data_IF_174811911033
#
_entry.id   IF_174811911033
#
_cell.length_a   1.000
_cell.length_b   1.000
_cell.length_c   1.000
_cell.angle_alpha   90.00
_cell.angle_beta   90.00
_cell.angle_gamma   90.00
#
_symmetry.space_group_name_H-M   'P 1'
#
loop_
_entity.id
_entity.type
_entity.pdbx_description
1 polymer ?
#
# COMPACT_ATOMS: atom_id res chain seq x y z
N UNK A 1 -8.37 5.05 -19.34
CA UNK A 1 -9.20 4.02 -19.66
C UNK A 1 -10.60 4.38 -19.61
N UNK A 2 -11.33 4.31 -20.01
CA UNK A 2 -12.69 4.42 -19.56
C UNK A 2 -13.45 2.92 -19.14
N UNK A 3 -14.38 3.49 -18.58
CA UNK A 3 -15.15 2.24 -18.32
C UNK A 3 -16.26 1.30 -19.28
N UNK A 4 -15.78 0.96 -20.48
CA UNK A 4 -16.42 0.57 -21.15
C UNK A 4 -16.24 -0.85 -21.51
N UNK A 5 -16.03 -2.05 -21.00
CA UNK A 5 -15.55 -3.29 -20.94
C UNK A 5 -16.49 -4.08 -20.26
N UNK A 6 -17.45 -3.06 -19.30
CA UNK A 6 -18.00 -4.61 -18.72
C UNK A 6 -19.45 -4.72 -19.30
N UNK A 7 -20.03 -6.15 -19.46
CA UNK A 7 -21.00 -5.89 -19.44
C UNK A 7 -21.99 -5.68 -18.54
N UNK A 8 -23.31 -4.73 -18.61
CA UNK A 8 -23.75 -4.27 -17.63
C UNK A 8 -24.32 -5.36 -16.95
N UNK A 9 -24.07 -5.27 -15.27
CA UNK A 9 -23.90 -5.88 -14.29
C UNK A 9 -25.00 -5.71 -13.41
N UNK A 10 -26.01 -6.86 -13.51
CA UNK A 10 -27.85 -6.94 -12.88
C UNK A 10 -27.08 -7.33 -11.45
N UNK A 11 -27.66 -6.53 -10.62
CA UNK A 11 -27.53 -7.07 -8.79
C UNK A 11 -28.79 -8.35 -9.09
N UNK A 12 -28.69 -9.61 -8.61
CA UNK A 12 -29.15 -10.83 -8.49
C UNK A 12 -29.10 -11.41 -7.35
N UNK A 13 -30.10 -12.26 -6.69
CA UNK A 13 -29.37 -12.99 -5.57
C UNK A 13 -29.06 -14.18 -6.47
N UNK A 14 -28.41 -14.32 -5.41
CA UNK A 14 -27.11 -16.08 -5.63
C UNK A 14 -28.25 -17.37 -5.02
N UNK A 15 -28.92 -18.01 -5.90
CA UNK A 15 -29.71 -18.85 -5.34
C UNK A 15 -28.79 -20.11 -5.64
N UNK A 16 -28.49 -20.93 -4.21
CA UNK A 16 -27.81 -21.89 -4.10
C UNK A 16 -26.20 -21.98 -3.07
N UNK A 17 -26.11 -21.82 -1.99
CA UNK A 17 -25.19 -22.45 -1.58
C UNK A 17 -24.96 -23.98 -2.27
N UNK A 18 -23.58 -23.68 -2.33
CA UNK A 18 -22.87 -24.61 -3.26
C UNK A 18 -22.91 -25.94 -2.27
N UNK A 19 -23.60 -27.17 -3.10
CA UNK A 19 -24.01 -28.63 -1.98
C UNK A 19 -22.50 -29.21 -1.45
N UNK A 20 -21.26 -28.37 -2.09
CA UNK A 20 -20.12 -29.14 -1.20
C UNK A 20 -19.81 -28.22 -0.36
N UNK A 21 -20.46 -26.93 0.21
CA UNK A 21 -20.04 -26.26 1.23
C UNK A 21 -21.14 -26.48 1.87
N UNK A 22 -21.24 -27.20 3.37
CA UNK A 22 -21.56 -27.46 4.40
C UNK A 22 -22.68 -26.46 5.08
N UNK A 23 -23.73 -26.54 3.96
CA UNK A 23 -25.03 -25.60 4.55
C UNK A 23 -26.22 -26.17 3.74
N UNK A 24 -26.64 -27.87 4.57
CA UNK A 24 -27.67 -28.25 4.53
C UNK A 24 -29.10 -26.94 5.05
N UNK A 25 -29.91 -27.05 3.69
CA UNK A 25 -31.19 -25.92 4.61
C UNK A 25 -31.56 -26.88 5.80
N UNK A 26 -31.13 -26.48 6.80
CA UNK A 26 -31.56 -26.23 7.90
C UNK A 26 -32.90 -25.95 8.20
N UNK A 27 -33.75 -26.84 8.25
CA UNK A 27 -35.07 -26.27 9.00
C UNK A 27 -34.64 -25.29 9.77
N UNK A 28 -34.67 -24.18 10.01
CA UNK A 28 -34.53 -22.99 10.75
C UNK A 28 -35.70 -23.88 12.28
N UNK A 29 -35.41 -24.50 13.03
CA UNK A 29 -35.73 -25.09 14.15
C UNK A 29 -35.27 -23.70 15.05
N UNK A 30 -35.99 -22.73 15.53
CA UNK A 30 -34.95 -21.66 16.40
C UNK A 30 -35.00 -22.70 17.48
N UNK A 31 -33.92 -22.14 18.07
CA UNK A 31 -33.60 -23.21 19.65
C UNK A 31 -35.00 -23.71 20.40
N UNK A 32 -35.13 -24.61 20.18
CA UNK A 32 -36.29 -25.08 21.27
C UNK A 32 -36.70 -24.30 22.56
N UNK A 33 -38.22 -23.71 22.70
CA UNK A 33 -38.36 -22.19 23.63
C UNK A 33 -37.67 -22.87 24.51
N UNK A 34 -37.42 -23.54 25.63
CA UNK A 34 -37.00 -24.16 26.56
C UNK A 34 -35.13 -23.53 26.61
N UNK A 35 -35.09 -23.35 25.47
CA UNK A 35 -33.62 -22.91 25.15
C UNK A 35 -33.64 -21.45 24.80
N UNK A 36 -34.24 -20.69 24.76
CA UNK A 36 -34.48 -18.92 24.73
C UNK A 36 -35.12 -18.12 25.56
N UNK A 37 -34.42 -18.10 26.88
CA UNK A 37 -34.82 -17.11 28.03
C UNK A 37 -33.42 -16.68 28.63
N UNK A 38 -32.92 -15.06 27.60
CA UNK A 38 -31.86 -14.56 28.73
C UNK A 38 -32.50 -13.78 29.22
N UNK A 39 -32.48 -13.64 30.56
CA UNK A 39 -32.56 -12.16 31.44
C UNK A 39 -30.56 -11.81 31.46
N UNK A 40 -30.92 -10.53 30.97
CA UNK A 40 -29.62 -9.95 30.90
C UNK A 40 -29.13 -9.62 32.39
N UNK A 41 -29.94 -9.58 33.46
CA UNK A 41 -29.47 -9.65 35.01
C UNK A 41 -29.35 -10.87 35.29
N UNK A 42 -28.92 -12.06 34.62
CA UNK A 42 -28.99 -13.12 35.58
C UNK A 42 -27.45 -13.33 35.99
N UNK A 43 -27.40 -13.35 37.21
CA UNK A 43 -26.23 -13.06 38.14
C UNK A 43 -24.99 -14.33 37.57
N UNK A 44 -25.60 -15.59 37.26
CA UNK A 44 -24.48 -16.98 36.83
C UNK A 44 -25.01 -17.18 35.28
N UNK A 45 -23.38 -16.96 35.37
CA UNK A 45 -23.29 -17.02 33.69
C UNK A 45 -23.46 -18.83 33.19
N UNK A 46 -23.75 -19.99 34.24
CA UNK A 46 -24.19 -21.19 33.60
C UNK A 46 -25.73 -21.21 33.78
N UNK A 47 -26.68 -20.77 33.92
CA UNK A 47 -27.67 -20.13 33.33
C UNK A 47 -27.97 -19.77 32.22
N UNK A 48 -27.44 -18.96 31.58
CA UNK A 48 -27.55 -19.00 30.38
C UNK A 48 -27.99 -19.82 29.50
N UNK A 49 -28.87 -20.10 28.88
CA UNK A 49 -29.41 -21.12 27.96
C UNK A 49 -30.21 -20.50 27.11
N UNK A 50 -28.88 -20.66 25.86
CA UNK A 50 -29.99 -19.89 24.62
C UNK A 50 -28.35 -19.72 23.23
N UNK A 51 -28.70 -19.13 22.59
CA UNK A 51 -27.81 -19.09 20.97
C UNK A 51 -27.50 -17.67 21.96
N UNK A 52 -26.36 -17.64 22.33
CA UNK A 52 -25.26 -16.74 23.09
C UNK A 52 -25.62 -15.70 22.01
N UNK A 53 -24.56 -14.09 22.70
CA UNK A 53 -24.44 -12.93 22.19
C UNK A 53 -23.81 -13.20 20.58
N UNK A 54 -23.67 -14.41 19.85
CA UNK A 54 -22.52 -14.34 19.04
C UNK A 54 -23.77 -14.99 17.88
N UNK A 55 -24.77 -15.80 17.70
CA UNK A 55 -25.69 -16.14 16.88
C UNK A 55 -26.03 -14.96 15.85
N UNK A 56 -25.76 -14.73 14.75
CA UNK A 56 -26.02 -13.78 13.55
C UNK A 56 -26.33 -14.00 12.92
N UNK A 57 -27.78 -13.46 12.04
CA UNK A 57 -28.08 -13.68 10.69
C UNK A 57 -27.73 -12.25 10.13
N UNK A 58 -27.12 -12.47 8.78
CA UNK A 58 -26.59 -11.66 8.43
C UNK A 58 -27.20 -11.50 6.67
N UNK A 59 -26.88 -10.12 5.96
CA UNK A 59 -26.85 -9.87 4.52
C UNK A 59 -25.52 -9.62 4.08
N UNK A 60 -25.18 -10.54 2.89
CA UNK A 60 -23.85 -10.21 2.20
C UNK A 60 -23.95 -9.18 0.61
N UNK A 61 -23.54 -8.73 0.32
CA UNK A 61 -23.44 -7.66 -1.19
C UNK A 61 -21.99 -8.25 -1.56
N UNK A 62 -21.48 -8.32 -2.69
CA UNK A 62 -20.44 -8.35 -3.16
C UNK A 62 -20.63 -6.98 -4.40
N UNK A 63 -20.01 -5.97 -4.20
CA UNK A 63 -20.49 -4.80 -4.47
C UNK A 63 -19.00 -4.64 -5.90
N UNK A 64 -18.57 -5.68 -6.43
CA UNK A 64 -18.40 -5.65 -7.46
C UNK A 64 -18.92 -5.91 -8.67
N UNK A 65 -19.76 -7.20 -8.05
CA UNK A 65 -20.85 -7.93 -9.08
C UNK A 65 -22.26 -7.54 -8.76
N UNK A 66 -22.78 -7.48 -7.66
CA UNK A 66 -23.75 -6.75 -7.12
C UNK A 66 -24.52 -8.51 -6.98
N UNK A 67 -24.09 -9.29 -6.18
CA UNK A 67 -24.47 -10.44 -6.22
C UNK A 67 -24.97 -10.67 -4.48
N UNK A 68 -26.23 -11.05 -4.21
CA UNK A 68 -26.72 -10.52 -2.63
C UNK A 68 -26.92 -12.30 -2.35
N UNK A 69 -26.63 -12.88 -1.00
CA UNK A 69 -26.74 -13.94 -0.34
C UNK A 69 -27.38 -13.02 1.24
N UNK A 70 -27.75 -14.31 2.29
CA UNK A 70 -27.76 -14.20 2.88
C UNK A 70 -27.20 -15.64 3.61
N UNK A 71 -27.41 -15.34 4.99
CA UNK A 71 -27.09 -16.93 6.16
C UNK A 71 -26.97 -16.57 7.54
N UNK A 72 -26.39 -17.09 8.59
CA UNK A 72 -26.20 -17.39 9.72
C UNK A 72 -24.80 -17.47 10.15
N UNK A 73 -24.56 -17.30 11.68
CA UNK A 73 -22.92 -17.76 12.15
C UNK A 73 -23.54 -19.28 12.97
N UNK A 74 -22.79 -20.05 12.94
CA UNK A 74 -23.27 -21.38 13.96
C UNK A 74 -22.75 -20.95 15.37
N UNK A 75 -24.10 -21.11 15.86
CA UNK A 75 -24.06 -20.57 17.56
C UNK A 75 -23.67 -21.48 18.22
N UNK A 76 -22.82 -22.64 17.78
CA UNK A 76 -21.96 -23.65 18.88
C UNK A 76 -20.60 -23.55 18.51
N UNK A 77 -19.86 -22.79 17.60
CA UNK A 77 -18.30 -22.17 17.13
C UNK A 77 -17.86 -21.55 18.30
N UNK A 78 -17.14 -22.10 18.67
CA UNK A 78 -15.72 -21.59 19.79
C UNK A 78 -15.59 -20.13 19.77
N UNK A 79 -15.09 -19.49 20.38
CA UNK A 79 -15.21 -17.95 21.20
C UNK A 79 -14.09 -17.12 20.47
N UNK A 80 -13.25 -18.09 19.44
CA UNK A 80 -12.12 -16.61 18.44
C UNK A 80 -12.91 -16.30 17.15
N UNK A 81 -13.23 -14.54 17.34
CA UNK A 81 -13.69 -14.54 16.35
C UNK A 81 -14.48 -14.46 15.04
N UNK A 82 -15.92 -13.72 15.87
CA UNK A 82 -17.02 -13.31 15.01
C UNK A 82 -16.54 -13.12 13.51
N UNK A 83 -15.60 -12.05 13.22
CA UNK A 83 -14.83 -12.00 11.92
C UNK A 83 -13.97 -12.83 11.11
N UNK A 84 -13.60 -14.09 11.73
CA UNK A 84 -13.28 -15.54 10.99
C UNK A 84 -14.21 -16.36 10.31
N UNK A 85 -16.11 -15.85 10.33
CA UNK A 85 -17.13 -16.81 10.48
C UNK A 85 -17.99 -15.81 9.63
N UNK A 86 -17.92 -14.82 9.57
CA UNK A 86 -18.76 -13.97 8.00
C UNK A 86 -17.73 -14.08 6.74
N UNK A 87 -19.01 -14.25 5.56
CA UNK A 87 -18.78 -14.00 4.53
C UNK A 87 -17.69 -12.63 3.83
N UNK A 88 -17.76 -11.99 4.87
CA UNK A 88 -16.82 -10.17 4.77
C UNK A 88 -16.96 -9.03 5.54
N UNK A 89 -16.94 -8.36 5.96
CA UNK A 89 -16.58 -7.14 6.96
C UNK A 89 -17.94 -6.58 6.87
N UNK A 90 -18.41 -6.00 8.06
CA UNK A 90 -19.33 -5.02 8.03
C UNK A 90 -18.49 -3.71 7.55
N UNK A 91 -19.55 -3.04 7.28
CA UNK A 91 -19.41 -1.62 6.22
C UNK A 91 -18.24 -0.73 7.33
N UNK A 92 -18.70 -0.53 8.40
CA UNK A 92 -18.09 0.28 9.57
C UNK A 92 -16.60 -0.16 9.79
N UNK A 93 -16.15 -1.48 9.17
CA UNK A 93 -14.95 -1.98 9.28
C UNK A 93 -14.34 -1.76 8.08
N UNK A 94 -14.93 -1.49 7.18
CA UNK A 94 -14.31 -1.05 6.06
C UNK A 94 -13.57 0.31 5.53
N UNK A 95 -14.32 1.26 6.62
CA UNK A 95 -14.25 2.61 6.11
C UNK A 95 -15.05 2.99 4.83
N UNK A 96 -14.59 4.03 4.32
CA UNK A 96 -15.24 5.18 3.33
C UNK A 96 -13.52 5.09 2.30
N UNK A 97 -12.93 4.31 2.44
CA UNK A 97 -11.45 3.97 0.97
C UNK A 97 -11.57 3.10 0.34
N UNK A 98 -11.07 2.44 0.43
CA UNK A 98 -10.50 1.32 -0.88
C UNK A 98 -11.39 0.23 -0.49
N UNK A 99 -11.89 -0.71 -1.25
CA UNK A 99 -12.81 -1.86 -0.91
C UNK A 99 -12.00 -3.32 -1.40
N UNK A 100 -11.21 -3.85 -0.23
CA UNK A 100 -10.52 -5.03 -0.63
C UNK A 100 -10.79 -5.98 -1.78
N UNK A 101 -10.24 -6.26 -2.59
CA UNK A 101 -10.34 -7.06 -3.78
C UNK A 101 -11.38 -8.54 -3.81
N UNK A 102 -11.70 -8.80 -2.25
CA UNK A 102 -12.53 -9.85 -1.90
C UNK A 102 -13.61 -9.56 -1.24
N UNK A 103 -13.77 -8.05 -0.51
CA UNK A 103 -14.55 -7.91 0.21
C UNK A 103 -16.13 -8.13 0.19
N UNK A 104 -16.61 -8.72 0.51
CA UNK A 104 -17.98 -8.88 0.49
C UNK A 104 -18.13 -7.70 1.67
N UNK A 105 -19.37 -7.15 1.19
CA UNK A 105 -19.88 -6.42 2.37
C UNK A 105 -21.12 -6.76 3.69
N UNK A 106 -20.80 -6.73 4.45
CA UNK A 106 -21.86 -8.00 5.35
C UNK A 106 -22.67 -6.34 6.24
N UNK A 107 -23.87 -7.11 6.25
CA UNK A 107 -24.89 -6.52 6.74
C UNK A 107 -25.80 -7.29 7.88
N UNK A 108 -25.21 -7.14 8.99
CA UNK A 108 -25.58 -8.12 10.25
C UNK A 108 -27.50 -7.71 10.76
N UNK A 109 -27.79 -8.66 10.73
CA UNK A 109 -29.27 -8.36 11.16
C UNK A 109 -29.52 -8.94 12.54
N UNK A 110 -30.39 -7.16 13.36
CA UNK A 110 -30.48 -7.40 14.66
C UNK A 110 -31.87 -8.65 14.90
N UNK A 111 -31.52 -9.75 15.89
CA UNK A 111 -32.26 -10.66 16.63
C UNK A 111 -32.98 -9.71 18.00
N UNK A 112 -32.29 -8.66 18.37
CA UNK A 112 -32.97 -8.16 19.70
C UNK A 112 -33.61 -7.03 19.57
N UNK A 113 -35.05 -7.23 20.31
CA UNK A 113 -36.23 -6.19 19.89
C UNK A 113 -36.40 -5.90 21.52
N UNK A 114 -36.62 -4.55 21.75
CA UNK A 114 -37.39 -3.71 22.95
C UNK A 114 -38.57 -3.88 23.10
N UNK A 115 -39.16 -3.98 23.52
CA UNK A 115 -40.62 -3.73 23.77
C UNK A 115 -40.62 -2.12 24.60
N UNK A 116 -41.81 -2.19 24.80
CA UNK A 116 -42.09 -1.01 25.41
C UNK A 116 -41.58 -0.51 27.47
N UNK A 117 -41.88 -1.87 27.37
CA UNK A 117 -41.39 -1.91 29.20
C UNK A 117 -39.96 -2.23 29.10
N UNK A 118 -39.04 -2.03 27.89
CA UNK A 118 -37.64 -2.30 28.31
C UNK A 118 -37.17 -4.16 27.97
N UNK A 119 -38.44 -4.65 28.29
CA UNK A 119 -38.44 -6.27 27.59
C UNK A 119 -37.33 -6.98 26.70
N UNK A 120 -36.81 -7.79 26.56
CA UNK A 120 -35.82 -8.34 25.61
C UNK A 120 -36.09 -9.37 24.80
N UNK A 121 -36.94 -9.28 23.61
CA UNK A 121 -36.95 -10.40 22.92
C UNK A 121 -36.56 -10.66 21.87
N UNK A 122 -35.49 -12.07 21.87
CA UNK A 122 -34.95 -12.27 20.67
C UNK A 122 -36.17 -12.82 19.40
N UNK A 123 -35.73 -12.77 17.54
CA UNK A 123 -36.41 -13.01 16.85
C UNK A 123 -35.38 -13.76 15.91
N UNK A 124 -35.25 -15.00 15.09
CA UNK A 124 -34.47 -15.34 14.09
C UNK A 124 -35.75 -15.23 12.99
N UNK A 125 -35.02 -14.81 11.98
CA UNK A 125 -35.78 -14.33 11.06
C UNK A 125 -35.88 -16.01 9.95
N UNK A 126 -36.72 -16.15 8.57
CA UNK A 126 -36.86 -17.52 8.19
C UNK A 126 -36.05 -17.38 7.04
N UNK A 127 -36.11 -18.16 6.29
CA UNK A 127 -35.18 -18.31 4.96
C UNK A 127 -36.06 -17.55 4.02
N UNK A 128 -37.76 -17.55 3.59
CA UNK A 128 -38.44 -16.63 2.99
C UNK A 128 -38.49 -15.34 3.81
N UNK A 129 -38.37 -14.90 4.86
CA UNK A 129 -38.49 -13.62 5.15
C UNK A 129 -37.30 -12.70 4.78
N UNK A 130 -35.84 -13.53 4.85
CA UNK A 130 -34.98 -13.08 4.21
C UNK A 130 -34.39 -13.04 2.71
N UNK A 131 -35.22 -13.97 2.31
CA UNK A 131 -35.33 -14.02 0.44
C UNK A 131 -36.01 -12.53 0.32
N UNK A 132 -37.11 -12.54 0.97
CA UNK A 132 -38.13 -11.30 0.34
C UNK A 132 -37.05 -9.86 1.11
N UNK A 133 -36.60 -10.10 1.91
CA UNK A 133 -35.55 -8.63 2.13
C UNK A 133 -34.13 -8.56 1.16
N UNK A 134 -33.77 -9.31 0.50
CA UNK A 134 -32.52 -9.96 -0.62
C UNK A 134 -33.17 -8.99 -1.60
N UNK A 135 -34.84 -9.45 -1.88
CA UNK A 135 -35.57 -8.95 -3.35
C UNK A 135 -35.37 -7.86 -3.56
N UNK A 136 -35.92 -7.34 -1.98
CA UNK A 136 -36.20 -5.58 -1.87
C UNK A 136 -35.33 -4.91 -2.02
N UNK A 137 -34.34 -5.29 -1.46
CA UNK A 137 -32.70 -4.37 -1.63
C UNK A 137 -31.99 -4.65 -2.95
N UNK A 138 -32.32 -5.55 -3.84
CA UNK A 138 -31.88 -4.65 -5.28
C UNK A 138 -31.98 -4.04 -5.94
N UNK A 139 -32.76 -3.08 -5.93
CA UNK A 139 -32.42 -1.69 -6.37
C UNK A 139 -31.88 -0.97 -5.97
N UNK A 140 -31.48 -1.12 -4.59
CA UNK A 140 -30.32 -0.30 -3.76
C UNK A 140 -29.14 -0.79 -4.16
N UNK A 141 -28.86 -2.10 -4.29
CA UNK A 141 -27.73 -2.83 -4.38
C UNK A 141 -27.30 -2.04 -5.91
N UNK A 142 -28.24 -2.21 -6.68
CA UNK A 142 -27.32 -1.93 -8.24
C UNK A 142 -27.47 -0.85 -8.47
N UNK A 143 -28.05 0.23 -7.47
CA UNK A 143 -27.54 1.55 -7.52
C UNK A 143 -26.10 1.72 -7.03
N UNK A 144 -26.01 1.31 -5.83
CA UNK A 144 -24.91 0.53 -5.53
C UNK A 144 -23.22 0.17 -6.11
N UNK A 145 -23.39 -0.87 -7.07
CA UNK A 145 -22.81 -1.50 -7.96
C UNK A 145 -22.35 -0.20 -9.66
N UNK A 146 -23.63 0.50 -9.72
CA UNK A 146 -23.53 1.70 -10.87
C UNK A 146 -23.03 2.86 -10.11
N UNK A 147 -23.01 2.91 -9.10
CA UNK A 147 -22.19 4.21 -8.31
C UNK A 147 -20.44 4.12 -7.89
N UNK A 148 -20.29 2.92 -7.31
CA UNK A 148 -18.85 2.16 -6.88
C UNK A 148 -18.10 2.57 -7.88
N UNK A 149 -16.69 3.37 -7.43
CA UNK A 149 -15.84 3.84 -8.62
C UNK A 149 -14.78 2.62 -8.75
N UNK A 150 -13.85 2.39 -9.94
CA UNK A 150 -12.84 1.33 -10.22
C UNK A 150 -11.97 2.17 -10.43
N UNK A 151 -11.24 1.86 -10.00
CA UNK A 151 -9.84 2.49 -9.87
C UNK A 151 -8.62 1.38 -10.21
N UNK A 152 -7.37 2.13 -10.59
CA UNK A 152 -6.56 1.69 -11.05
C UNK A 152 -6.09 0.67 -12.13
N UNK A 153 -5.24 -0.06 -12.48
CA UNK A 153 -5.75 -0.98 -13.67
C UNK A 153 -6.09 -1.89 -13.36
N UNK A 154 -6.06 -2.60 -12.11
CA UNK A 154 -6.85 -3.85 -11.60
C UNK A 154 -8.38 -3.98 -11.35
N UNK A 155 -8.70 -2.70 -11.42
CA UNK A 155 -10.41 -2.22 -11.24
C UNK A 155 -10.55 -2.92 -9.69
N UNK A 156 -9.53 -1.93 -9.21
CA UNK A 156 -10.10 -2.35 -7.85
C UNK A 156 -11.30 -1.29 -7.30
N UNK A 157 -12.08 -1.51 -6.29
CA UNK A 157 -13.15 -0.67 -6.21
C UNK A 157 -13.07 -0.13 -4.53
N UNK A 158 -13.19 1.52 -4.87
CA UNK A 158 -13.50 2.52 -4.10
C UNK A 158 -15.16 3.23 -3.62
N UNK A 159 -15.32 3.99 -3.01
CA UNK A 159 -16.59 4.00 -2.15
C UNK A 159 -16.72 5.51 -3.19
N UNK A 160 -18.01 5.79 -3.40
CA UNK A 160 -18.59 7.15 -4.28
C UNK A 160 -19.84 7.55 -2.97
N UNK A 161 -19.66 8.89 -2.73
CA UNK A 161 -20.51 9.51 -2.39
C UNK A 161 -22.28 8.59 -2.74
N UNK A 162 -22.60 8.64 -3.27
CA UNK A 162 -23.68 7.76 -3.92
C UNK A 162 -23.26 6.46 -3.57
N UNK A 163 -22.50 5.71 -3.87
CA UNK A 163 -22.35 4.59 -3.09
C UNK A 163 -22.07 4.00 -2.15
N UNK A 164 -22.22 4.39 -0.62
CA UNK A 164 -21.96 5.13 0.41
C UNK A 164 -23.59 5.57 0.53
N UNK A 165 -24.45 6.32 0.11
CA UNK A 165 -25.78 6.73 -0.02
C UNK A 165 -27.10 5.35 0.09
N UNK A 166 -26.13 4.67 -1.35
CA UNK A 166 -27.03 3.40 -1.76
C UNK A 166 -27.02 2.28 -0.41
N UNK A 167 -25.67 2.45 0.44
CA UNK A 167 -26.04 1.04 1.11
C UNK A 167 -26.63 1.76 2.45
N UNK A 168 -26.47 2.48 2.78
CA UNK A 168 -27.49 3.54 4.03
C UNK A 168 -28.69 3.06 3.95
N UNK A 169 -29.23 3.30 2.32
CA UNK A 169 -30.94 2.49 1.90
C UNK A 169 -30.73 1.08 2.08
N UNK A 170 -29.40 0.25 2.02
CA UNK A 170 -29.82 -1.20 2.02
C UNK A 170 -29.74 -1.39 3.64
N UNK A 171 -29.00 -0.86 4.16
CA UNK A 171 -28.75 -0.96 5.98
C UNK A 171 -30.57 -0.70 6.66
N UNK A 172 -31.02 0.51 6.14
CA UNK A 172 -32.27 1.10 6.53
C UNK A 172 -33.44 0.02 6.15
N UNK A 173 -33.38 -0.70 5.11
CA UNK A 173 -34.23 -1.43 4.21
C UNK A 173 -34.06 -2.59 4.68
N UNK A 174 -32.97 -3.32 5.84
CA UNK A 174 -32.32 -4.48 6.54
C UNK A 174 -32.50 -4.38 7.98
N UNK A 175 -32.97 -3.12 8.29
CA UNK A 175 -33.10 -3.35 9.83
C UNK A 175 -34.78 -3.33 10.21
N UNK A 176 -35.08 -4.62 10.58
CA UNK A 176 -36.44 -4.59 11.27
C UNK A 176 -36.61 -3.68 12.32
N UNK A 177 -38.21 -3.65 12.81
CA UNK A 177 -38.76 -3.08 13.51
C UNK A 177 -40.05 -3.98 14.00
N UNK A 178 -40.25 -4.13 15.34
CA UNK A 178 -41.69 -4.73 16.03
C UNK A 178 -42.81 -3.46 15.81
N UNK A 179 -43.90 -4.23 15.38
CA UNK A 179 -45.15 -3.28 16.08
C UNK A 179 -45.77 -3.42 17.10
N UNK A 180 -46.87 -2.69 17.51
CA UNK A 180 -47.56 -3.42 18.84
C UNK A 180 -48.33 -4.85 18.73
N UNK A 181 -48.14 -5.53 17.89
CA UNK A 181 -48.63 -7.08 17.88
C UNK A 181 -47.48 -8.06 17.66
N UNK A 182 -46.69 -7.52 17.80
CA UNK A 182 -45.19 -8.03 17.73
C UNK A 182 -44.75 -9.12 16.55
N UNK A 183 -45.61 -8.09 15.33
CA UNK A 183 -45.32 -8.63 13.96
C UNK A 183 -43.80 -7.82 13.41
N UNK A 184 -42.98 -8.58 12.80
CA UNK A 184 -42.33 -7.96 11.63
C UNK A 184 -42.53 -6.77 10.72
N UNK A 185 -41.82 -5.23 10.91
CA UNK A 185 -42.15 -5.00 9.71
C UNK A 185 -40.27 -4.94 9.08
N UNK A 186 -40.23 -4.33 8.00
CA UNK A 186 -39.45 -4.36 7.13
C UNK A 186 -39.60 -2.80 6.82
N UNK A 187 -38.47 -2.04 7.21
CA UNK A 187 -38.91 -0.81 6.69
C UNK A 187 -38.73 -0.58 4.77
N UNK A 188 -39.40 0.08 4.08
CA UNK A 188 -39.78 0.21 2.23
C UNK A 188 -38.44 0.40 2.40
N UNK A 189 -38.12 0.25 1.07
CA UNK A 189 -36.67 0.79 0.66
C UNK A 189 -36.68 1.76 0.16
N UNK A 190 -35.51 2.89 0.28
CA UNK A 190 -35.68 4.36 -0.02
C UNK A 190 -34.67 4.79 -1.32
N UNK A 191 -34.92 5.40 -1.64
CA UNK A 191 -33.90 5.92 -2.94
C UNK A 191 -33.37 7.66 -1.67
N UNK A 192 -32.60 7.45 -1.29
CA UNK A 192 -32.23 8.88 -0.22
C UNK A 192 -31.44 9.21 -1.44
N UNK A 193 -31.39 10.55 -1.74
CA UNK A 193 -30.61 11.44 -2.79
C UNK A 193 -28.96 11.36 -1.33
N UNK A 194 -27.89 11.85 -2.31
CA UNK A 194 -26.62 12.06 -1.92
C UNK A 194 -26.65 13.35 -0.99
N UNK A 195 -26.79 13.13 0.47
CA UNK A 195 -26.75 13.98 1.18
C UNK A 195 -25.40 15.14 1.03
N UNK A 196 -25.76 16.84 1.02
CA UNK A 196 -24.75 17.52 0.45
C UNK A 196 -23.20 17.89 1.62
N UNK A 197 -23.35 16.79 2.74
CA UNK A 197 -22.25 16.54 3.29
C UNK A 197 -21.27 15.64 2.95
N UNK A 198 -21.67 14.47 1.77
CA UNK A 198 -20.61 13.97 1.44
C UNK A 198 -20.72 14.15 0.28
N UNK A 199 -19.27 14.55 0.15
CA UNK A 199 -18.72 15.14 -0.68
C UNK A 199 -18.03 14.11 -1.67
N UNK A 200 -18.15 14.17 -3.60
CA UNK A 200 -17.72 13.49 -4.26
C UNK A 200 -16.22 14.04 -4.61
N UNK A 201 -15.25 13.82 -4.18
CA UNK A 201 -13.98 14.36 -4.77
C UNK A 201 -13.73 15.02 -5.95
N UNK A 202 -14.28 14.30 -6.96
CA UNK A 202 -13.83 14.31 -8.58
C UNK A 202 -14.70 15.89 -8.63
N UNK A 203 -16.24 16.09 -8.30
CA UNK A 203 -16.61 16.89 -8.22
C UNK A 203 -16.26 18.46 -7.45
N UNK A 204 -15.47 18.16 -6.30
CA UNK A 204 -14.60 19.09 -5.15
C UNK A 204 -13.34 19.88 -6.30
N UNK A 205 -13.12 18.41 -6.71
CA UNK A 205 -11.78 19.16 -7.58
C UNK A 205 -12.29 19.85 -9.10
N UNK A 206 -12.80 19.27 -9.33
CA UNK A 206 -13.29 19.96 -10.95
C UNK A 206 -13.99 21.47 -10.75
N UNK A 207 -14.41 21.49 -9.68
CA UNK A 207 -14.96 22.75 -9.35
C UNK A 207 -13.78 24.13 -8.86
N UNK A 208 -13.01 23.46 -8.41
CA UNK A 208 -11.68 23.88 -7.83
C UNK A 208 -9.73 23.49 -8.52
N UNK A 209 -9.86 23.50 -9.95
CA UNK A 209 -8.76 23.23 -10.32
C UNK A 209 -7.35 23.68 -9.74
N UNK A 210 -7.22 24.81 -9.43
CA UNK A 210 -5.95 25.11 -9.01
C UNK A 210 -5.54 24.22 -7.83
N UNK A 211 -5.95 23.28 -7.17
CA UNK A 211 -6.32 22.47 -6.27
C UNK A 211 -5.47 21.12 -7.04
N UNK A 212 -5.45 20.92 -8.41
CA UNK A 212 -4.90 19.38 -8.48
C UNK A 212 -3.42 20.14 -9.53
N UNK A 213 -2.64 19.21 -9.00
CA UNK A 213 -1.01 19.41 -9.28
C UNK A 213 -1.14 18.65 -10.35
N UNK A 214 -0.30 19.39 -11.58
CA UNK A 214 0.16 18.81 -13.05
C UNK A 214 0.74 17.20 -12.90
N UNK A 215 1.59 16.78 -11.58
CA UNK A 215 2.46 15.92 -11.83
C UNK A 215 1.41 14.86 -12.06
N UNK A 216 0.06 14.77 -11.33
CA UNK A 216 -0.36 13.81 -11.23
C UNK A 216 -0.59 12.84 -12.27
N UNK A 217 -0.65 13.80 -13.92
CA UNK A 217 -0.70 13.11 -14.87
C UNK A 217 0.34 12.47 -15.33
N UNK A 218 1.71 12.21 -14.60
CA UNK A 218 2.61 11.46 -14.96
C UNK A 218 3.50 10.99 -14.10
N UNK A 219 2.63 10.89 -12.76
CA UNK A 219 2.92 10.08 -11.49
C UNK A 219 2.36 8.64 -11.60
N UNK A 220 3.15 8.07 -11.01
CA UNK A 220 2.88 6.36 -10.90
C UNK A 220 1.81 5.62 -9.90
N UNK A 221 1.42 4.74 -10.48
CA UNK A 221 -0.09 4.20 -9.71
C UNK A 221 0.23 4.70 -8.27
N UNK A 222 1.81 3.77 -7.51
CA UNK A 222 1.89 4.07 -6.13
C UNK A 222 1.93 5.09 -5.70
N UNK A 223 2.52 5.75 -6.29
CA UNK A 223 2.98 7.21 -5.59
C UNK A 223 1.28 7.85 -5.73
N UNK A 224 0.40 8.01 -6.81
CA UNK A 224 -0.78 8.56 -6.67
C UNK A 224 -1.82 7.94 -5.91
N UNK A 225 -1.36 6.68 -5.22
CA UNK A 225 -2.15 5.84 -4.16
C UNK A 225 -2.00 6.80 -2.89
N UNK A 226 -0.94 6.75 -3.03
CA UNK A 226 -0.07 7.48 -1.48
C UNK A 226 -0.48 8.60 -1.75
N UNK A 227 -1.01 9.45 -2.56
CA UNK A 227 -1.31 10.97 -2.46
C UNK A 227 -2.91 10.84 -2.15
N UNK A 228 -3.54 9.51 -2.33
CA UNK A 228 -5.03 9.44 -1.80
C UNK A 228 -5.48 9.43 -0.43
N UNK A 229 -4.23 8.40 -0.11
CA UNK A 229 -4.08 7.89 1.61
C UNK A 229 -3.65 9.37 2.72
N UNK A 230 -2.80 10.34 2.08
CA UNK A 230 -2.23 11.16 2.58
C UNK A 230 -3.39 12.18 3.39
N UNK A 231 -2.91 12.26 4.39
CA UNK A 231 -3.99 13.01 5.55
C UNK A 231 -2.65 14.18 6.01
N UNK A 232 -3.10 15.33 5.22
CA UNK A 232 -1.97 16.63 6.32
C UNK A 232 -2.51 17.16 7.07
N UNK A 233 -1.51 17.72 8.05
CA UNK A 233 -2.59 18.35 9.49
C UNK A 233 -3.14 19.74 8.95
N UNK A 234 -3.01 20.07 7.51
CA UNK A 234 -3.33 21.50 7.36
C UNK A 234 -3.67 21.20 5.66
N UNK A 235 -4.96 21.29 4.76
CA UNK A 235 -5.58 20.84 3.78
C UNK A 235 -4.58 20.67 2.54
N UNK A 236 -5.19 19.27 2.04
CA UNK A 236 -4.88 18.42 0.93
C UNK A 236 -3.18 17.93 0.64
N UNK A 237 -3.13 16.46 0.95
CA UNK A 237 -3.55 15.36 -0.02
C UNK A 237 -4.88 14.84 0.76
N UNK A 238 -5.55 14.13 -0.29
CA UNK A 238 -6.74 13.50 0.02
C UNK A 238 -7.87 13.98 1.02
N UNK A 239 -8.45 15.39 0.76
CA UNK A 239 -9.23 15.72 1.64
C UNK A 239 -10.06 15.48 3.00
N UNK A 240 -9.20 15.39 3.78
CA UNK A 240 -9.59 16.40 4.75
C UNK A 240 -8.31 17.29 5.76
N UNK A 241 -8.93 18.68 6.25
CA UNK A 241 -7.85 19.00 6.69
C UNK A 241 -8.85 20.89 7.06
N UNK A 242 -9.58 20.72 7.25
CA UNK A 242 -10.34 22.21 8.44
C UNK A 242 -10.70 23.49 7.30
N UNK A 243 -9.29 23.28 6.38
CA UNK A 243 -9.62 25.10 5.34
C UNK A 243 -8.93 25.09 4.40
N UNK A 244 -10.01 24.74 2.61
CA UNK A 244 -9.58 25.01 1.42
C UNK A 244 -9.10 26.64 1.33
N UNK A 245 -8.33 27.05 1.71
CA UNK A 245 -8.04 28.69 1.74
C UNK A 245 -8.24 29.09 0.31
N UNK A 246 -7.80 28.43 -1.00
CA UNK A 246 -7.82 29.14 -2.16
C UNK A 246 -9.37 29.50 -2.37
N UNK A 247 -10.37 28.30 -1.83
CA UNK A 247 -11.76 28.36 -2.25
C UNK A 247 -12.61 28.71 -1.40
N UNK A 248 -12.00 29.69 -0.36
CA UNK A 248 -12.20 30.18 1.32
C UNK A 248 -13.47 29.35 1.52
N UNK A 249 -13.11 28.32 1.59
CA UNK A 249 -14.16 27.35 1.86
C UNK A 249 -13.88 26.62 2.95
N UNK A 250 -14.55 26.41 4.60
CA UNK A 250 -14.47 25.77 5.87
C UNK A 250 -15.04 24.79 5.50
N UNK A 251 -13.96 23.59 5.63
CA UNK A 251 -14.59 22.20 5.52
C UNK A 251 -14.57 21.97 7.27
N UNK A 252 -15.74 22.40 7.73
CA UNK A 252 -16.38 22.26 8.60
C UNK A 252 -16.37 20.69 9.42
N UNK A 253 -16.39 20.43 10.17
CA UNK A 253 -16.54 19.55 11.37
C UNK A 253 -18.38 18.87 10.78
N UNK A 254 -17.94 17.51 9.97
CA UNK A 254 -19.54 17.07 9.47
C UNK A 254 -19.41 16.78 7.95
N UNK A 255 -18.21 16.75 6.90
CA UNK A 255 -17.75 16.48 5.36
C UNK A 255 -17.47 15.58 5.91
N UNK A 256 -17.74 14.45 4.50
CA UNK A 256 -16.95 13.29 4.55
C UNK A 256 -16.79 12.55 3.12
N UNK A 257 -15.45 13.13 2.65
CA UNK A 257 -14.97 12.64 1.16
C UNK A 257 -14.61 11.62 0.35
N UNK A 258 -15.34 10.99 -0.55
CA UNK A 258 -15.32 9.80 -1.43
C UNK A 258 -14.59 10.14 -3.07
N UNK A 259 -14.21 8.76 -2.87
CA UNK A 259 -13.47 8.50 -4.59
C UNK A 259 -11.93 9.66 -4.73
N UNK A 260 -11.40 9.43 -3.59
CA UNK A 260 -10.05 10.23 -3.39
C UNK A 260 -9.05 9.64 -4.94
N UNK A 261 -9.09 8.10 -4.58
CA UNK A 261 -8.14 7.88 -5.94
C UNK A 261 -8.93 7.57 -7.24
N UNK A 262 -10.06 7.47 -7.13
CA UNK A 262 -10.76 7.70 -8.32
C UNK A 262 -10.68 8.84 -9.43
N UNK A 263 -10.85 10.31 -8.37
CA UNK A 263 -10.03 11.55 -8.86
C UNK A 263 -9.05 11.65 -9.27
N UNK A 264 -7.69 11.27 -8.84
CA UNK A 264 -6.37 11.14 -8.84
C UNK A 264 -6.24 10.41 -10.48
N UNK A 265 -7.01 9.04 -10.67
CA UNK A 265 -6.83 8.57 -11.76
C UNK A 265 -7.59 8.79 -12.49
N UNK A 266 -8.83 9.22 -12.63
CA UNK A 266 -9.50 10.22 -13.34
C UNK A 266 -8.79 11.38 -14.17
N UNK A 267 -8.18 12.71 -13.18
CA UNK A 267 -7.55 13.27 -13.72
C UNK A 267 -6.24 13.00 -14.52
N UNK A 268 -5.95 12.06 -14.31
CA UNK A 268 -4.16 11.59 -14.97
C UNK A 268 -5.05 11.04 -16.16
N UNK A 269 -6.07 10.52 -16.41
CA UNK A 269 -6.59 9.71 -17.54
C UNK A 269 -7.20 10.84 -18.81
N UNK A 270 -8.11 12.14 -18.20
CA UNK A 270 -7.99 13.67 -18.88
C UNK A 270 -6.52 13.87 -19.30
N UNK A 271 -5.52 13.58 -18.48
CA UNK A 271 -4.25 14.54 -18.99
C UNK A 271 -3.52 14.08 -19.80
N UNK A 272 -3.78 12.80 -19.81
CA UNK A 272 -3.50 11.61 -20.88
C UNK A 272 -4.53 11.72 -22.60
N UNK A 273 -5.26 11.98 -22.27
CA UNK A 273 -6.41 12.11 -23.74
C UNK A 273 -6.63 10.53 -24.08
N UNK A 274 -6.98 10.35 -25.35
CA UNK A 274 -6.43 8.93 -26.45
C UNK A 274 -5.15 8.40 -25.97
N UNK A 275 -4.44 9.01 -25.40
CA UNK A 275 -2.74 7.78 -25.11
C UNK A 275 -3.18 7.19 -23.54
N UNK A 276 -2.13 5.83 -23.40
CA UNK A 276 -2.35 4.86 -22.30
C UNK A 276 -1.37 5.50 -21.80
N UNK A 277 -1.77 5.88 -20.35
CA UNK A 277 -1.02 5.52 -19.29
C UNK A 277 0.05 4.34 -19.29
N UNK A 278 1.21 4.25 -19.30
CA UNK A 278 1.90 3.21 -19.39
C UNK A 278 3.36 3.23 -17.90
N UNK A 279 3.64 2.46 -17.60
CA UNK A 279 4.46 2.33 -16.54
C UNK A 279 5.94 2.55 -16.91
N UNK A 280 6.30 3.76 -16.98
CA UNK A 280 7.88 4.04 -17.63
C UNK A 280 9.22 2.82 -17.49
N UNK A 281 9.32 2.24 -16.62
CA UNK A 281 9.94 0.80 -16.77
C UNK A 281 9.70 -0.26 -17.17
N UNK A 282 8.30 -0.25 -17.01
CA UNK A 282 7.83 -1.68 -17.81
C UNK A 282 8.31 -0.91 -19.51
N UNK A 283 7.86 -0.01 -20.15
CA UNK A 283 7.98 0.55 -21.45
C UNK A 283 9.12 -0.01 -21.55
N UNK A 284 10.16 0.81 -21.05
CA UNK A 284 11.88 1.16 -21.17
C UNK A 284 12.43 -0.27 -20.84
N UNK A 285 12.00 -0.93 -20.02
CA UNK A 285 12.94 -1.69 -20.12
C UNK A 285 12.38 -3.51 -20.86
N UNK A 286 11.33 -3.83 -21.03
CA UNK A 286 10.42 -4.80 -22.00
C UNK A 286 9.90 -4.39 -23.52
N UNK A 287 10.09 -3.42 -23.77
CA UNK A 287 9.75 -3.00 -25.17
C UNK A 287 10.99 -3.00 -26.07
N UNK A 288 10.65 -3.72 -27.47
CA UNK A 288 12.01 -3.21 -28.23
C UNK A 288 12.09 -1.65 -28.90
N UNK A 289 10.92 -0.80 -28.56
CA UNK A 289 10.68 0.41 -28.79
C UNK A 289 11.49 1.30 -27.53
N UNK A 290 11.06 0.73 -26.37
CA UNK A 290 11.33 1.52 -25.44
C UNK A 290 12.92 1.40 -25.10
N UNK A 291 13.27 0.27 -25.52
CA UNK A 291 15.22 -0.43 -25.62
C UNK A 291 15.66 0.59 -26.75
N UNK A 292 15.62 0.54 -27.66
CA UNK A 292 16.00 1.07 -28.98
C UNK A 292 15.83 2.66 -28.32
N UNK A 293 14.84 3.19 -27.90
CA UNK A 293 15.03 4.86 -26.90
C UNK A 293 16.06 5.25 -26.69
N UNK A 294 16.28 4.04 -25.56
CA UNK A 294 16.95 3.78 -24.27
C UNK A 294 18.77 4.19 -24.90
N UNK A 295 18.89 3.30 -25.55
CA UNK A 295 20.22 3.18 -26.48
C UNK A 295 20.18 4.76 -27.18
N UNK A 296 19.25 4.44 -27.95
CA UNK A 296 19.51 6.17 -28.53
C UNK A 296 19.71 7.22 -27.81
N UNK A 297 19.29 7.36 -26.24
CA UNK A 297 18.96 8.37 -25.63
C UNK A 297 20.60 8.71 -25.03
N UNK A 298 21.13 7.53 -24.35
CA UNK A 298 22.44 7.63 -23.27
C UNK A 298 23.32 8.27 -24.60
N UNK A 299 24.11 9.13 -23.59
CA UNK A 299 25.30 9.87 -24.26
C UNK A 299 26.73 8.27 -24.19
N UNK A 300 26.84 8.04 -25.77
CA UNK A 300 27.68 6.65 -25.41
C UNK A 300 28.80 7.07 -24.83
N UNK A 301 28.99 6.11 -23.40
CA UNK A 301 29.84 6.00 -22.60
C UNK A 301 29.91 6.83 -21.48
N UNK A 302 28.84 7.57 -21.17
CA UNK A 302 28.06 7.80 -19.91
C UNK A 302 27.37 7.36 -18.93
N UNK A 303 27.62 6.92 -17.72
CA UNK A 303 27.12 6.48 -16.95
C UNK A 303 26.17 7.82 -16.79
N UNK A 304 24.90 7.35 -15.69
CA UNK A 304 23.73 8.08 -15.61
C UNK A 304 24.50 8.84 -13.66
N UNK A 305 25.19 8.23 -13.42
CA UNK A 305 25.54 8.32 -12.07
C UNK A 305 26.35 9.76 -11.96
N UNK A 306 26.83 10.05 -13.17
CA UNK A 306 27.91 11.12 -13.84
C UNK A 306 27.19 12.34 -14.23
N UNK A 307 25.96 12.41 -14.95
CA UNK A 307 25.24 13.63 -15.39
C UNK A 307 24.61 14.44 -14.41
N UNK A 308 24.29 15.37 -14.89
CA UNK A 308 23.84 16.51 -14.19
C UNK A 308 22.05 16.66 -13.85
N UNK A 309 21.58 17.08 -12.94
CA UNK A 309 19.70 16.91 -13.30
C UNK A 309 19.34 17.51 -14.92
N UNK A 310 20.39 18.39 -15.59
CA UNK A 310 19.44 18.89 -16.84
C UNK A 310 19.52 17.82 -17.59
N UNK A 311 20.42 16.73 -17.55
CA UNK A 311 20.47 15.68 -18.05
C UNK A 311 19.45 14.72 -18.23
N UNK A 312 19.38 14.49 -17.00
CA UNK A 312 17.64 13.61 -16.43
C UNK A 312 16.68 14.25 -17.29
N UNK A 313 16.55 15.81 -16.92
CA UNK A 313 15.41 16.42 -17.28
C UNK A 313 15.27 16.43 -18.82
N UNK A 314 16.24 16.29 -19.94
CA UNK A 314 16.25 16.00 -21.03
C UNK A 314 16.04 14.82 -21.55
N UNK A 315 16.63 14.01 -20.57
CA UNK A 315 16.16 12.57 -20.83
C UNK A 315 14.56 12.22 -20.65
N UNK A 316 14.06 12.69 -19.59
CA UNK A 316 12.39 13.02 -19.09
C UNK A 316 11.76 13.04 -20.78
N UNK A 317 12.31 14.27 -20.83
CA UNK A 317 11.52 14.66 -22.11
C UNK A 317 11.80 13.77 -23.54
N UNK A 318 12.57 13.56 -23.70
CA UNK A 318 13.18 12.48 -25.29
C UNK A 318 12.44 11.43 -25.03
N UNK A 319 12.06 10.31 -23.86
CA UNK A 319 11.37 9.03 -23.44
C UNK A 319 9.84 9.56 -23.82
N UNK A 320 9.60 10.59 -22.83
CA UNK A 320 8.07 10.78 -23.22
C UNK A 320 7.80 11.17 -24.48
N UNK A 321 8.47 12.00 -25.24
CA UNK A 321 8.16 12.22 -27.07
C UNK A 321 8.33 11.42 -27.84
N UNK A 322 9.36 10.24 -27.32
CA UNK A 322 8.99 8.28 -28.03
C UNK A 322 7.96 7.58 -27.64
N UNK A 323 7.57 8.27 -25.97
CA UNK A 323 6.27 7.24 -25.99
C UNK A 323 5.17 7.89 -26.62
N UNK A 324 4.93 9.24 -26.54
CA UNK A 324 3.72 9.67 -27.42
C UNK A 324 3.67 9.31 -28.97
N UNK A 325 4.93 8.87 -29.64
CA UNK A 325 4.56 8.73 -30.96
C UNK A 325 4.28 7.11 -30.60
N UNK A 326 4.02 6.30 -29.81
CA UNK A 326 3.33 4.94 -29.30
C UNK A 326 1.78 5.39 -29.26
N UNK A 327 1.56 6.40 -29.00
CA UNK A 327 0.25 6.47 -28.32
C UNK A 327 0.20 6.42 -26.98
N UNK A 328 1.62 6.69 -26.03
CA UNK A 328 1.52 6.39 -24.85
C UNK A 328 2.07 7.84 -23.76
N UNK A 329 1.56 7.41 -22.54
CA UNK A 329 1.89 8.55 -21.76
C UNK A 329 2.97 7.81 -20.43
N UNK A 330 3.73 7.89 -20.57
CA UNK A 330 5.31 6.99 -19.35
C UNK A 330 4.83 7.54 -17.97
N UNK A 331 4.35 6.57 -17.44
CA UNK A 331 4.10 7.27 -15.80
C UNK A 331 5.29 6.61 -14.78
N UNK A 332 5.31 7.70 -13.44
CA UNK A 332 6.91 7.33 -13.14
C UNK A 332 8.59 8.10 -13.48
N UNK A 333 8.22 8.21 -14.92
CA UNK A 333 9.53 8.23 -15.67
C UNK A 333 10.37 8.87 -14.63
N UNK A 334 10.60 10.01 -14.28
CA UNK A 334 11.55 10.92 -13.64
C UNK A 334 11.79 10.41 -11.96
N UNK A 335 10.85 9.28 -11.36
CA UNK A 335 11.46 8.97 -10.06
C UNK A 335 12.12 7.53 -10.82
N UNK A 336 11.78 6.99 -11.84
CA UNK A 336 12.75 5.83 -12.13
C UNK A 336 13.84 6.07 -12.71
N UNK A 337 14.06 7.18 -12.97
CA UNK A 337 15.29 8.01 -13.95
C UNK A 337 16.33 8.52 -12.81
N UNK A 338 15.98 8.94 -11.48
CA UNK A 338 16.29 9.22 -10.31
C UNK A 338 16.71 7.93 -9.52
N UNK A 339 15.81 6.84 -9.58
CA UNK A 339 16.32 5.91 -8.62
C UNK A 339 17.83 4.98 -9.53
N UNK A 340 17.40 5.03 -10.83
CA UNK A 340 18.77 4.19 -11.51
C UNK A 340 19.75 4.88 -11.52
N UNK A 341 20.06 6.55 -11.39
CA UNK A 341 21.08 7.20 -10.98
C UNK A 341 21.24 6.85 -9.79
N UNK A 342 20.97 7.01 -8.07
CA UNK A 342 21.12 6.72 -7.27
C UNK A 342 21.59 5.32 -7.10
N UNK A 343 21.23 4.48 -7.87
CA UNK A 343 22.27 3.19 -7.90
C UNK A 343 22.91 2.92 -8.29
N UNK A 344 23.13 3.80 -9.78
CA UNK A 344 24.59 3.81 -10.31
C UNK A 344 25.86 4.39 -9.21
N UNK A 345 25.37 5.70 -8.63
CA UNK A 345 26.20 6.49 -7.72
C UNK A 345 26.44 5.68 -6.49
N UNK A 346 25.53 5.01 -6.13
CA UNK A 346 25.81 3.45 -4.40
C UNK A 346 27.32 2.58 -5.36
N UNK A 347 26.54 2.05 -6.43
CA UNK A 347 28.02 1.44 -7.29
C UNK A 347 29.51 1.74 -7.61
N UNK A 348 29.32 3.56 -7.62
CA UNK A 348 30.51 4.44 -7.38
C UNK A 348 31.27 4.09 -6.39
N UNK A 349 30.44 4.88 -5.27
CA UNK A 349 30.72 4.68 -3.85
C UNK A 349 31.23 3.27 -2.82
N UNK A 350 30.33 2.44 -3.64
CA UNK A 350 30.99 0.79 -3.21
C UNK A 350 32.33 0.84 -3.87
N UNK A 351 32.82 0.89 -4.95
CA UNK A 351 33.89 0.78 -5.93
C UNK A 351 34.99 2.38 -4.86
N UNK A 352 34.65 2.99 -4.62
CA UNK A 352 35.53 3.74 -3.73
C UNK A 352 35.67 3.39 -2.48
N UNK A 353 34.82 2.61 -1.78
CA UNK A 353 35.43 2.02 -0.26
C UNK A 353 36.19 0.71 -0.77
N UNK A 354 35.82 0.30 -1.91
CA UNK A 354 36.80 -1.23 -2.27
C UNK A 354 38.51 -0.53 -2.56
N UNK A 355 38.73 0.31 -3.53
CA UNK A 355 39.84 0.79 -3.49
C UNK A 355 40.56 1.61 -2.64
N UNK A 356 39.67 2.11 -1.03
CA UNK A 356 40.23 2.75 -0.01
C UNK A 356 40.89 1.54 0.86
N UNK A 357 40.05 0.17 0.56
CA UNK A 357 40.11 -1.18 1.76
C UNK A 357 41.58 -1.85 0.97
N UNK A 358 41.61 -1.44 -0.63
CA UNK A 358 42.89 -2.37 -1.11
C UNK A 358 44.02 -1.15 -1.19
N UNK A 359 44.07 -0.32 -1.06
CA UNK A 359 45.33 0.83 -0.93
C UNK A 359 45.64 0.63 0.56
N UNK A 360 44.96 0.61 1.27
CA UNK A 360 45.19 0.22 3.16
C UNK A 360 45.95 -0.83 3.34
N UNK A 361 45.48 -2.11 2.43
CA UNK A 361 45.98 -3.05 2.11
C UNK A 361 47.56 -3.13 2.00
N UNK A 362 47.15 -2.81 0.46
CA UNK A 362 48.65 -2.58 0.31
C UNK A 362 49.59 -1.53 0.68
N UNK A 363 49.58 -0.45 1.78
CA UNK A 363 50.36 -0.14 2.28
C UNK A 363 50.53 -0.90 3.56
N UNK A 364 49.83 -1.86 4.64
CA UNK A 364 50.59 -2.47 5.26
C UNK A 364 51.60 -3.88 4.55
N UNK A 365 51.73 -3.99 3.40
CA UNK A 365 52.43 -4.59 2.97
C UNK A 365 53.37 -4.18 2.62
N UNK A 366 53.34 -3.04 1.95
CA UNK A 366 54.77 -2.27 1.98
C UNK A 366 55.11 -2.21 3.22
N UNK A 367 54.75 -1.74 4.41
CA UNK A 367 55.23 -1.49 6.00
C UNK A 367 55.86 -2.63 5.73
N UNK A 368 54.94 -3.99 5.91
CA UNK A 368 55.98 -5.20 6.52
C UNK A 368 57.53 -5.41 5.47
N UNK A 369 57.23 -5.30 4.23
CA UNK A 369 58.30 -5.49 3.59
C UNK A 369 59.47 -4.50 3.81
N UNK A 370 58.92 -3.18 4.24
CA UNK A 370 60.29 -2.18 4.56
C UNK A 370 60.66 -2.67 6.18
N UNK A 371 59.97 -2.98 6.94
CA UNK A 371 60.44 -3.92 8.48
C UNK A 371 61.03 -4.82 7.62
N UNK A 372 61.09 -5.98 6.80
CA UNK A 372 61.79 -7.30 6.47
C UNK A 372 63.08 -6.52 6.29
N UNK A 373 63.05 -5.83 4.71
CA UNK A 373 64.57 -5.16 4.14
C UNK A 373 65.30 -4.52 5.70
N UNK A 374 64.65 -3.67 6.24
CA UNK A 374 65.26 -3.20 7.18
C UNK A 374 66.03 -4.13 8.29
N UNK A 375 65.51 -5.27 8.56
CA UNK A 375 66.05 -6.37 9.22
C UNK A 375 67.13 -6.75 8.87
N UNK A 376 67.29 -7.35 7.23
CA UNK A 376 68.31 -7.60 6.45
C UNK A 376 69.70 -6.78 6.58
N UNK A 377 69.38 -5.34 6.48
CA UNK A 377 70.74 -4.09 6.24
C UNK A 377 71.28 -4.55 7.88
N UNK A 378 70.44 -4.43 8.72
CA UNK A 378 70.95 -4.57 10.25
C UNK A 378 71.90 -5.78 10.02
N UNK A 379 71.16 -7.20 9.86
CA UNK A 379 71.87 -8.16 9.72
C UNK A 379 73.72 -8.30 9.04
N UNK A 380 73.27 -7.54 7.46
CA UNK A 380 74.48 -7.46 7.17
C UNK A 380 75.19 -6.48 7.58
N UNK A 381 74.66 -4.97 8.37
CA UNK A 381 75.81 -4.09 8.59
C UNK A 381 77.06 -4.86 10.46
N UNK A 382 75.73 -6.20 10.56
CA UNK A 382 76.75 -7.13 11.84
C UNK A 382 77.53 -7.66 10.82
N UNK A 383 77.87 -8.37 9.99
CA UNK A 383 78.91 -8.96 9.35
C UNK A 383 80.23 -8.01 9.78
N UNK A 384 80.23 -7.20 9.60
CA UNK A 384 81.87 -6.37 9.52
C UNK A 384 82.71 -6.82 8.65
N UNK A 385 81.97 -7.16 7.23
CA UNK A 385 82.79 -7.94 6.01
C UNK A 385 83.13 -6.65 5.49
N UNK A 386 83.26 -5.34 5.79
CA UNK A 386 83.97 -4.51 4.85
C UNK A 386 82.96 -3.56 4.21
N UNK A 387 82.22 -3.97 3.67
CA UNK A 387 80.30 -3.57 2.23
C UNK A 387 80.52 -1.79 3.41
N UNK A 388 80.63 -1.24 1.49
CA UNK A 388 80.61 0.55 1.98
C UNK A 388 78.93 0.44 2.53
N UNK A 389 78.75 1.78 2.80
CA UNK A 389 77.02 1.87 2.98
C UNK A 389 76.22 2.13 1.89
N UNK A 390 77.15 2.63 0.91
CA UNK A 390 76.41 2.81 -0.87
C UNK A 390 76.14 1.75 -1.65
N UNK A 391 76.88 0.63 -1.02
CA UNK A 391 76.65 -0.77 -1.29
C UNK A 391 75.44 -1.51 -1.58
N UNK A 392 75.38 -1.43 0.75
CA UNK A 392 74.44 -1.39 1.15
C UNK A 392 73.00 -1.53 0.66
N UNK A 393 73.29 0.37 0.47
CA UNK A 393 71.68 1.41 0.50
C UNK A 393 71.37 0.70 -1.19
N UNK A 394 72.27 0.50 -1.92
CA UNK A 394 71.79 0.32 -3.33
C UNK A 394 71.25 -1.50 -3.61
N UNK A 395 71.59 -2.19 -2.58
CA UNK A 395 71.15 -3.58 -2.55
C UNK A 395 70.01 -3.60 -2.02
N UNK A 396 69.41 -2.47 -0.86
CA UNK A 396 68.03 -2.53 -0.12
C UNK A 396 67.58 -1.15 -1.22
N UNK A 397 67.75 -0.61 -2.20
CA UNK A 397 67.15 0.21 -2.76
C UNK A 397 66.76 1.85 -1.96
N UNK A 398 67.53 2.02 -1.13
CA UNK A 398 67.43 3.05 -0.36
C UNK A 398 68.48 3.94 -0.07
N UNK A 399 68.56 5.60 0.25
CA UNK A 399 69.12 6.15 0.18
C UNK A 399 70.74 5.82 0.71
N UNK A 400 71.59 6.20 0.61
CA UNK A 400 72.98 6.25 1.32
C UNK A 400 72.46 6.38 3.16
N UNK A 401 72.36 7.77 2.99
CA UNK A 401 72.04 8.13 4.46
C UNK A 401 71.46 7.55 5.18
N UNK A 402 70.27 6.75 4.99
CA UNK A 402 69.70 5.81 6.01
C UNK A 402 70.62 5.04 6.61
N UNK A 403 70.92 4.17 5.80
CA UNK A 403 72.54 3.19 6.10
C UNK A 403 73.33 3.95 7.10
N UNK A 404 73.81 5.20 6.48
CA UNK A 404 74.71 5.78 7.65
C UNK A 404 74.20 6.11 8.74
N UNK A 405 72.86 6.58 8.85
CA UNK A 405 72.17 6.86 10.06
C UNK A 405 71.98 5.49 10.90
N UNK A 406 71.57 4.12 10.16
CA UNK A 406 71.31 3.19 10.69
C UNK A 406 72.74 2.77 11.52
N UNK A 407 74.14 2.77 10.61
CA UNK A 407 74.99 2.23 11.23
C UNK A 407 75.51 3.23 12.25
N UNK A 408 75.42 4.27 12.60
CA UNK A 408 75.59 5.11 13.21
C UNK A 408 74.92 4.69 14.63
N UNK A 409 73.63 4.36 14.66
CA UNK A 409 72.76 3.95 15.97
C UNK A 409 73.17 2.93 16.71
N UNK A 410 73.33 1.84 15.42
CA UNK A 410 74.04 0.49 16.07
C UNK A 410 75.55 0.48 16.78
N UNK A 411 76.16 1.40 16.69
CA UNK A 411 77.87 1.69 17.11
C UNK A 411 77.47 2.06 18.33
N UNK A 412 76.32 3.65 18.59
CA UNK A 412 76.54 4.28 19.44
C UNK A 412 76.07 3.15 20.38
N UNK A 413 74.89 2.36 20.03
CA UNK A 413 74.09 1.59 21.16
C UNK A 413 75.37 0.36 21.68
N UNK A 414 76.08 -0.32 20.63
CA UNK A 414 77.16 -0.98 21.22
C UNK A 414 78.00 -0.48 22.06
N UNK A 415 77.83 0.77 21.93
CA UNK A 415 78.89 1.78 23.32
C UNK A 415 78.77 2.17 24.52
N UNK A 416 77.46 1.85 24.74
CA UNK A 416 77.01 2.18 25.91
C UNK A 416 76.47 0.72 27.06
N UNK A 417 76.72 -0.31 26.17
CA UNK A 417 76.35 -1.78 27.02
C UNK A 417 77.59 -1.88 28.29
N UNK A 418 77.27 -1.67 29.14
CA UNK A 418 78.19 -2.03 30.42
C UNK A 418 78.62 -3.45 30.45
N UNK A 419 80.26 -3.57 30.87
CA UNK A 419 80.91 -4.73 30.84
C UNK A 419 80.27 -5.77 31.44
N UNK A 420 79.77 -6.66 31.40
CA UNK A 420 79.48 -7.90 32.02
C UNK A 420 80.21 -8.61 33.14
N UNK A 421 79.38 -9.03 34.09
CA UNK A 421 80.49 -9.42 35.32
C UNK A 421 81.82 -10.47 35.15
#
# INVERSE_FOLDING_TARGET
MTAADNAPRTAHILTGYRPEDAFIAAELDPPPAEYVWHDEHAEQQEQRYGPGMRYQQWLAVDPGDGAVWFGDTDWRAPRDGLTGQLPGLPRRALGDGTIPASATVVQLLSHLTHDQQQGCTWRFFTAEELHTVAERILPAVQRLVDSIHRIGPDGELEWSAEAATAWDDIEHAATPTLDPSGTVRWPRPRTTPTPAWRIEVGAFLAANPELCDPSWAVTADAELDAYADYHPVTGYGGVPGRTCHNAERHIEDGFTFYGHRAALYAYRAQASGDRTPTDARTWLETTEAGKSTWEAAKPPGAALADVPDCVLADLNDRFQNSAREHGLVLTGLHTYLRHLRTEERAGVDQQLLFEGEEVERLENLLKGFRAGRNRTVTRILAWSDGRTDAEIAHLASMPDEHVSQWRARLNDDRTTAPPGP
#
